data_IF_824440078732
#
_entry.id   IF_824440078732
#
_cell.length_a   1.000
_cell.length_b   1.000
_cell.length_c   1.000
_cell.angle_alpha   90.00
_cell.angle_beta   90.00
_cell.angle_gamma   90.00
#
_symmetry.space_group_name_H-M   'P 1'
#
loop_
_entity.id
_entity.type
_entity.pdbx_description
1 polymer ?
#
# COMPACT_ATOMS: atom_id res chain seq x y z
N UNK A 1 5.49 11.34 19.09
CA UNK A 1 5.43 10.46 17.93
C UNK A 1 6.64 10.04 17.36
N UNK A 2 6.68 8.42 16.67
CA UNK A 2 8.27 8.44 16.60
C UNK A 2 8.85 9.05 15.31
N UNK A 3 10.20 9.06 15.11
CA UNK A 3 10.83 10.58 13.95
C UNK A 3 10.61 10.16 13.44
N UNK A 4 10.21 8.48 12.26
CA UNK A 4 10.52 8.32 10.93
C UNK A 4 8.83 8.15 10.52
N UNK A 5 7.89 8.42 11.05
CA UNK A 5 6.22 8.26 9.88
C UNK A 5 5.97 9.09 8.98
N UNK A 6 5.62 8.82 8.28
CA UNK A 6 4.52 10.17 7.66
C UNK A 6 5.45 10.66 6.49
N UNK A 7 6.21 9.86 5.62
CA UNK A 7 7.04 10.97 4.84
C UNK A 7 6.92 9.88 3.52
N UNK A 8 6.82 10.85 2.59
CA UNK A 8 6.95 10.99 1.15
C UNK A 8 7.93 11.02 0.55
N UNK A 9 9.23 10.16 -0.07
CA UNK A 9 10.17 10.29 -0.56
C UNK A 9 10.38 9.40 -1.99
N UNK A 10 11.32 9.80 -2.54
CA UNK A 10 12.00 8.96 -3.75
C UNK A 10 13.41 8.10 -3.59
N UNK A 11 14.05 7.03 -3.71
CA UNK A 11 15.25 6.44 -4.20
C UNK A 11 15.31 6.03 -5.36
N UNK A 12 16.98 6.52 -5.27
CA UNK A 12 17.48 5.76 -6.68
C UNK A 12 18.49 4.95 -6.40
N UNK A 13 18.09 4.00 -7.34
CA UNK A 13 18.83 2.73 -7.12
C UNK A 13 19.99 2.87 -8.27
N UNK A 14 21.53 2.99 -7.81
CA UNK A 14 22.62 3.37 -8.28
C UNK A 14 23.72 1.69 -8.47
N UNK A 15 23.91 1.43 -9.67
CA UNK A 15 24.99 0.23 -10.15
C UNK A 15 24.36 -0.52 -10.40
N UNK A 16 24.47 -1.83 -10.29
CA UNK A 16 24.51 -3.75 -10.96
C UNK A 16 24.84 -4.73 -10.61
N UNK A 17 24.30 -5.65 -10.55
CA UNK A 17 24.80 -7.07 -9.65
C UNK A 17 25.26 -6.70 -8.12
N UNK A 18 26.34 -6.95 -7.56
CA UNK A 18 26.83 -6.85 -6.28
C UNK A 18 27.06 -5.09 -5.80
N UNK A 19 27.03 -4.39 -6.82
CA UNK A 19 27.41 -3.02 -6.63
C UNK A 19 26.16 -2.46 -6.81
N UNK A 20 25.48 -2.81 -5.81
CA UNK A 20 23.66 -1.68 -5.72
C UNK A 20 23.88 -0.63 -4.50
N UNK A 21 23.42 0.09 -4.92
CA UNK A 21 23.19 1.33 -3.76
C UNK A 21 22.37 2.08 -4.25
N UNK A 22 21.37 2.44 -3.00
CA UNK A 22 20.02 3.39 -2.87
C UNK A 22 20.49 4.61 -2.30
N UNK A 23 20.46 5.51 -3.06
CA UNK A 23 20.30 7.09 -2.86
C UNK A 23 19.43 7.82 -2.59
N UNK A 24 18.80 8.79 -1.49
CA UNK A 24 17.70 9.12 -1.18
C UNK A 24 17.51 10.36 -2.48
N UNK A 25 16.42 10.42 -3.38
CA UNK A 25 16.28 11.30 -4.32
C UNK A 25 15.65 12.60 -3.67
N UNK A 26 15.81 14.25 -3.86
CA UNK A 26 15.19 15.06 -2.99
C UNK A 26 14.98 15.21 -1.41
N UNK A 27 14.09 15.40 -1.03
CA UNK A 27 14.00 15.64 0.77
C UNK A 27 12.94 15.23 0.68
N UNK A 28 13.15 14.21 1.61
CA UNK A 28 11.30 13.58 2.33
C UNK A 28 10.55 14.42 2.75
N UNK A 29 9.09 14.17 2.20
CA UNK A 29 8.57 15.16 2.46
C UNK A 29 7.35 15.00 3.40
N UNK A 30 7.56 15.73 4.56
CA UNK A 30 6.88 15.65 5.67
C UNK A 30 5.00 16.23 6.37
N UNK A 31 4.52 16.39 4.63
CA UNK A 31 3.29 17.68 4.60
C UNK A 31 2.02 16.64 4.49
N UNK A 32 2.39 15.62 3.63
CA UNK A 32 1.14 14.71 2.55
C UNK A 32 -0.15 14.32 3.26
N UNK A 33 0.37 14.23 4.60
CA UNK A 33 -0.65 14.45 5.64
C UNK A 33 -1.61 15.40 5.82
N UNK A 34 -0.99 16.60 5.98
CA UNK A 34 -1.65 17.88 6.29
C UNK A 34 -2.11 17.73 4.84
N UNK A 35 -1.56 18.00 3.86
CA UNK A 35 -2.25 18.40 2.60
C UNK A 35 -3.64 17.28 2.22
N UNK A 36 -3.67 16.24 1.97
CA UNK A 36 -4.84 15.38 2.78
C UNK A 36 -5.84 16.03 3.30
N UNK A 37 -5.70 16.56 4.48
CA UNK A 37 -6.58 17.53 5.36
C UNK A 37 -7.46 18.67 4.73
N UNK A 38 -6.15 19.33 3.64
CA UNK A 38 -6.75 20.52 3.21
C UNK A 38 -7.32 20.51 1.76
N UNK A 39 -7.50 19.18 1.49
CA UNK A 39 -8.10 19.01 0.05
C UNK A 39 -9.74 18.56 0.37
N UNK A 40 -11.13 19.54 -0.19
CA UNK A 40 -12.26 19.49 0.75
C UNK A 40 -12.84 18.57 0.48
N UNK A 41 -12.22 17.20 -0.70
CA UNK A 41 -13.25 16.35 -0.96
C UNK A 41 -13.08 15.21 -0.57
N UNK A 42 -11.52 15.27 0.75
CA UNK A 42 -11.63 14.28 1.93
C UNK A 42 -12.03 14.94 2.73
N UNK A 43 -12.35 15.69 3.16
CA UNK A 43 -12.68 16.49 4.56
C UNK A 43 -13.75 15.82 5.14
N UNK A 44 -14.55 15.12 4.30
CA UNK A 44 -16.15 13.91 4.61
C UNK A 44 -15.29 12.69 5.36
N UNK A 45 -14.06 12.24 5.26
CA UNK A 45 -13.14 11.25 5.67
C UNK A 45 -11.82 11.26 7.19
N UNK A 46 -12.46 12.50 7.22
CA UNK A 46 -11.62 12.81 8.71
C UNK A 46 -10.42 12.77 9.05
N UNK A 47 -9.27 12.69 8.01
CA UNK A 47 -8.15 11.83 7.85
C UNK A 47 -7.13 12.72 9.12
N UNK A 48 -7.59 13.74 9.58
CA UNK A 48 -6.32 14.66 10.45
C UNK A 48 -6.91 13.70 11.77
N UNK A 49 -8.23 13.48 11.79
CA UNK A 49 -8.57 12.92 13.58
C UNK A 49 -7.98 10.94 13.29
N UNK A 50 -8.28 10.57 11.95
CA UNK A 50 -7.37 9.21 11.60
C UNK A 50 -6.08 9.23 12.13
N UNK A 51 -5.42 10.35 11.53
CA UNK A 51 -4.09 10.25 11.71
C UNK A 51 -3.66 10.54 12.99
N UNK A 52 -4.64 10.80 14.37
CA UNK A 52 -4.32 10.50 15.76
C UNK A 52 -4.42 9.21 16.23
N UNK A 53 -4.99 8.18 15.60
CA UNK A 53 -5.53 6.74 16.18
C UNK A 53 -4.09 5.89 15.82
N UNK A 54 -3.99 5.02 16.66
CA UNK A 54 -2.91 4.09 15.91
C UNK A 54 -3.27 3.42 14.41
N UNK A 55 -2.35 3.37 13.70
CA UNK A 55 -2.11 2.42 12.33
C UNK A 55 -3.01 1.51 12.44
N UNK A 56 -3.05 0.60 12.91
CA UNK A 56 -3.67 -0.70 13.27
C UNK A 56 -4.87 -0.98 14.16
N UNK A 57 -5.52 0.37 14.40
CA UNK A 57 -6.45 0.02 15.09
C UNK A 57 -7.93 0.76 13.97
N UNK A 58 -8.89 0.21 14.51
CA UNK A 58 -10.21 1.03 13.81
C UNK A 58 -10.18 2.75 13.42
N UNK A 59 -10.12 2.69 12.01
CA UNK A 59 -10.40 4.30 11.83
C UNK A 59 -8.74 5.08 11.90
N UNK A 60 -8.00 4.14 12.19
CA UNK A 60 -6.24 4.66 12.15
C UNK A 60 -6.05 4.82 10.73
N UNK A 61 -5.46 6.32 10.36
CA UNK A 61 -4.74 6.42 9.18
C UNK A 61 -3.47 5.13 9.05
N UNK A 62 -3.50 4.70 7.68
CA UNK A 62 -2.60 4.10 7.39
C UNK A 62 -2.63 3.78 5.83
N UNK A 63 -1.19 4.49 5.34
CA UNK A 63 -0.76 4.06 4.24
C UNK A 63 -0.38 2.97 3.56
N UNK A 64 -0.65 2.09 3.21
CA UNK A 64 -0.08 0.56 2.41
C UNK A 64 -0.20 0.34 1.15
N UNK A 65 -0.89 1.05 -0.04
CA UNK A 65 -0.87 0.90 -0.91
C UNK A 65 0.41 2.25 -1.77
N UNK A 66 0.89 2.17 -2.80
CA UNK A 66 1.15 3.21 -3.08
C UNK A 66 1.80 2.34 -4.74
N UNK A 67 0.90 2.84 -5.63
CA UNK A 67 1.05 2.49 -7.30
C UNK A 67 1.63 3.69 -8.59
N UNK A 68 2.14 3.52 -9.39
CA UNK A 68 2.31 4.13 -10.50
C UNK A 68 0.82 4.23 -11.46
N UNK A 69 0.22 5.27 -12.21
CA UNK A 69 -0.63 5.40 -13.07
C UNK A 69 0.34 5.00 -14.34
N UNK A 70 -0.65 4.68 -15.65
CA UNK A 70 0.56 4.71 -17.01
C UNK A 70 0.82 6.31 -17.37
N UNK A 71 0.11 7.56 -16.87
CA UNK A 71 0.48 8.27 -17.37
C UNK A 71 1.53 9.22 -16.73
N UNK A 72 2.24 8.69 -15.23
CA UNK A 72 2.75 9.45 -14.16
C UNK A 72 2.67 9.47 -13.07
N UNK A 73 1.44 10.23 -12.76
CA UNK A 73 0.70 10.14 -11.39
C UNK A 73 1.08 9.24 -10.53
N UNK A 74 0.90 9.22 -9.23
CA UNK A 74 0.53 7.61 -8.53
C UNK A 74 -0.77 7.92 -7.85
N UNK A 75 -1.34 6.58 -7.48
CA UNK A 75 -2.10 6.32 -6.48
C UNK A 75 -1.66 5.93 -4.85
N UNK A 76 -2.22 6.81 -4.26
CA UNK A 76 -2.13 6.11 -2.55
C UNK A 76 -3.27 5.12 -2.22
N UNK A 77 -2.88 4.30 -1.74
CA UNK A 77 -4.07 3.27 -1.24
C UNK A 77 -4.23 3.38 0.00
N UNK A 78 -5.35 3.34 0.90
CA UNK A 78 -4.79 3.61 2.44
C UNK A 78 -6.12 1.72 3.10
N UNK A 79 -5.03 1.45 3.52
CA UNK A 79 -5.83 0.14 4.49
C UNK A 79 -6.82 0.69 5.70
N UNK A 80 -6.60 1.71 5.86
CA UNK A 80 -7.40 2.40 7.06
C UNK A 80 -7.41 3.93 7.04
N UNK A 81 -8.54 4.72 7.10
CA UNK A 81 -9.83 4.03 6.98
C UNK A 81 -10.28 3.66 5.96
N UNK A 82 -11.49 2.85 6.38
CA UNK A 82 -12.60 2.34 5.23
C UNK A 82 -13.72 2.83 5.37
N UNK A 83 -14.47 4.04 5.14
CA UNK A 83 -15.19 5.06 4.76
C UNK A 83 -16.89 4.01 3.97
N UNK A 84 -17.24 3.67 5.03
CA UNK A 84 -19.10 2.85 4.38
C UNK A 84 -18.61 1.59 3.43
N UNK A 85 -17.08 0.97 4.25
CA UNK A 85 -17.11 -0.46 3.65
C UNK A 85 -16.06 -0.22 2.74
N UNK A 86 -15.87 0.45 1.77
CA UNK A 86 -15.09 0.84 0.47
C UNK A 86 -13.45 1.24 0.83
N UNK A 87 -12.74 0.90 0.30
CA UNK A 87 -11.21 1.23 0.02
C UNK A 87 -10.88 2.51 -0.11
N UNK A 88 -10.56 3.76 0.52
CA UNK A 88 -10.03 4.82 -0.40
C UNK A 88 -8.71 4.46 -0.88
N UNK A 89 -8.51 4.89 -1.73
CA UNK A 89 -7.78 5.70 -2.88
C UNK A 89 -7.53 7.09 -3.36
N UNK A 90 -6.42 7.71 -3.68
CA UNK A 90 -6.06 8.92 -3.35
C UNK A 90 -5.43 9.54 -4.23
N UNK A 91 -5.10 10.05 -5.51
CA UNK A 91 -4.23 10.18 -6.71
C UNK A 91 -3.38 11.07 -6.29
N UNK A 92 -2.23 11.02 -6.45
CA UNK A 92 -1.26 11.89 -6.49
C UNK A 92 -0.90 12.56 -7.74
N UNK A 93 -0.75 14.27 -8.24
CA UNK A 93 -0.99 14.79 -9.51
C UNK A 93 0.12 14.73 -9.70
N UNK A 94 1.28 15.10 -8.74
CA UNK A 94 2.78 15.89 -8.69
C UNK A 94 3.77 15.00 -8.11
N UNK A 95 4.10 13.60 -8.56
CA UNK A 95 4.65 13.12 -7.50
C UNK A 95 6.66 13.68 -7.36
N UNK A 96 6.83 13.65 -8.11
CA UNK A 96 7.85 14.09 -9.02
C UNK A 96 8.15 16.03 -7.50
N UNK A 97 7.26 16.55 -8.09
CA UNK A 97 7.38 18.21 -7.67
C UNK A 97 7.26 17.96 -6.20
N UNK A 98 6.28 16.75 -5.55
CA UNK A 98 6.49 16.89 -3.89
C UNK A 98 8.23 16.36 -3.93
N UNK A 99 8.35 15.41 -4.17
CA UNK A 99 9.75 14.98 -4.15
C UNK A 99 11.06 16.45 -4.31
N UNK A 100 10.57 17.01 -4.91
CA UNK A 100 11.61 17.99 -4.79
C UNK A 100 10.75 19.36 -3.96
N UNK A 101 9.98 19.30 -2.83
CA UNK A 101 9.79 19.65 -1.55
C UNK A 101 8.14 20.77 -2.44
N UNK A 102 7.80 20.64 -2.88
CA UNK A 102 6.72 21.18 -3.27
C UNK A 102 5.07 20.86 -2.60
N UNK A 103 4.22 21.44 -2.55
CA UNK A 103 3.07 20.73 -2.02
C UNK A 103 2.21 19.68 -2.74
N UNK A 104 1.70 18.73 -1.99
CA UNK A 104 0.68 17.54 -3.20
C UNK A 104 -0.29 17.83 -3.50
N UNK A 105 -0.76 17.62 -4.93
CA UNK A 105 -1.56 17.84 -5.67
C UNK A 105 -2.38 16.83 -5.48
N UNK A 106 -3.39 16.68 -5.05
CA UNK A 106 -4.50 15.39 -4.64
C UNK A 106 -5.41 15.72 -5.64
N UNK A 107 -5.89 14.41 -6.66
CA UNK A 107 -7.06 14.49 -6.72
C UNK A 107 -8.36 13.84 -6.13
N UNK A 108 -9.34 13.94 -7.05
CA UNK A 108 -10.35 13.07 -6.52
C UNK A 108 -10.68 11.51 -5.92
N UNK A 109 -10.93 12.03 -4.59
CA UNK A 109 -10.85 10.38 -4.12
C UNK A 109 -11.63 9.10 -4.59
N UNK A 110 -11.08 8.09 -4.77
CA UNK A 110 -11.67 6.58 -5.56
C UNK A 110 -12.23 5.87 -4.16
N UNK A 111 -13.42 5.54 -4.46
CA UNK A 111 -13.86 4.60 -3.26
C UNK A 111 -13.92 2.97 -4.22
N UNK A 112 -13.13 2.20 -3.32
CA UNK A 112 -13.59 0.62 -4.21
C UNK A 112 -14.21 -0.34 -3.38
N UNK A 113 -14.83 -1.00 -3.90
CA UNK A 113 -15.66 -2.21 -3.03
C UNK A 113 -15.08 -3.23 -3.28
N UNK A 114 -13.85 -3.02 -2.20
CA UNK A 114 -13.13 -4.41 -1.73
C UNK A 114 -13.66 -5.82 -0.29
N UNK A 115 -15.10 -4.98 -0.69
CA UNK A 115 -15.89 -6.01 0.26
C UNK A 115 -15.65 -5.77 1.77
N UNK A 116 -15.64 -4.52 2.48
CA UNK A 116 -15.31 -4.26 3.80
C UNK A 116 -13.48 -4.30 3.79
N UNK A 117 -12.84 -4.68 3.04
CA UNK A 117 -11.36 -4.07 3.78
C UNK A 117 -10.47 -3.22 2.83
N UNK A 118 -9.25 -2.72 3.43
CA UNK A 118 -8.42 -1.64 2.88
C UNK A 118 -7.53 -1.70 1.74
N UNK A 119 -6.60 -1.37 1.27
CA UNK A 119 -5.43 -1.81 0.50
C UNK A 119 -4.36 -2.12 1.17
N UNK A 120 -3.61 -3.03 0.97
CA UNK A 120 -2.59 -3.61 1.69
C UNK A 120 -1.09 -3.95 1.55
N UNK A 121 -1.45 -3.42 -0.38
CA UNK A 121 -0.72 -3.56 -1.48
C UNK A 121 -1.56 -3.22 -2.61
N UNK A 122 -0.99 -3.03 -3.66
CA UNK A 122 -1.50 -1.84 -5.23
C UNK A 122 -0.36 -1.93 -5.79
N UNK A 123 -0.49 -2.67 -7.26
CA UNK A 123 0.61 -2.83 -8.64
C UNK A 123 0.00 -2.86 -9.84
N UNK A 124 0.46 -1.98 -10.61
CA UNK A 124 -0.05 -1.60 -11.96
C UNK A 124 0.80 -3.00 -12.43
N UNK A 125 -0.11 -3.77 -13.71
CA UNK A 125 0.58 -4.85 -14.57
C UNK A 125 0.38 -4.62 -15.87
N UNK A 126 1.50 -3.97 -16.67
CA UNK A 126 1.71 -3.25 -17.73
C UNK A 126 0.85 -4.56 -18.90
N UNK A 127 1.39 -5.75 -18.18
CA UNK A 127 1.43 -7.06 -19.23
C UNK A 127 -0.55 -7.32 -19.33
N UNK A 128 -0.98 -6.86 -18.33
CA UNK A 128 -2.99 -7.15 -18.03
C UNK A 128 -3.34 -5.86 -17.91
N UNK A 129 -3.01 -4.50 -18.52
CA UNK A 129 -3.52 -3.37 -18.50
C UNK A 129 -4.25 -3.18 -16.78
N UNK A 130 -4.14 -3.69 -16.02
CA UNK A 130 -4.76 -3.84 -14.80
C UNK A 130 -4.16 -3.96 -13.29
N UNK A 131 -4.57 -3.29 -12.58
CA UNK A 131 -4.06 -3.37 -11.06
C UNK A 131 -4.49 -4.10 -10.37
N UNK A 132 -3.70 -5.24 -9.71
CA UNK A 132 -3.63 -5.94 -9.12
C UNK A 132 -3.61 -5.63 -7.69
N UNK A 133 -4.43 -5.87 -6.64
CA UNK A 133 -4.77 -5.46 -5.06
C UNK A 133 -5.02 -6.37 -4.46
N UNK A 134 -3.96 -6.39 -2.86
CA UNK A 134 -3.99 -7.41 -2.26
C UNK A 134 -4.87 -6.58 -1.09
N UNK A 135 -6.30 -6.86 -0.66
CA UNK A 135 -6.90 -6.48 0.40
C UNK A 135 -6.83 -6.81 1.03
N UNK A 136 -7.08 -6.09 2.40
CA UNK A 136 -7.44 -6.84 3.88
C UNK A 136 -8.22 -5.82 4.86
N UNK A 137 -8.58 -6.75 6.04
CA UNK A 137 -8.79 -5.65 7.54
C UNK A 137 -8.13 -4.68 7.72
N UNK A 138 -9.14 -3.56 8.49
CA UNK A 138 -8.30 -2.44 8.86
C UNK A 138 -6.97 -2.98 9.84
N UNK A 139 -7.92 -4.04 10.55
CA UNK A 139 -7.40 -4.66 11.81
C UNK A 139 -5.96 -5.57 11.82
N UNK A 140 -5.52 -6.22 12.92
CA UNK A 140 -4.49 -6.98 12.67
C UNK A 140 -4.85 -8.49 11.85
N UNK A 141 -6.35 -8.95 12.55
CA UNK A 141 -6.93 -10.39 12.30
C UNK A 141 -8.00 -10.02 11.10
N UNK A 142 -7.47 -10.89 9.56
CA UNK A 142 -8.46 -10.14 8.49
C UNK A 142 -8.28 -11.62 7.64
N UNK A 143 -9.56 -11.73 6.42
CA UNK A 143 -9.60 -12.76 5.48
C UNK A 143 -9.24 -11.75 4.44
N UNK A 144 -7.96 -11.80 3.48
CA UNK A 144 -7.43 -11.49 2.56
C UNK A 144 -7.93 -11.74 1.58
N UNK A 145 -8.13 -10.76 0.51
CA UNK A 145 -8.56 -11.11 -1.08
C UNK A 145 -8.00 -10.28 -1.95
N UNK A 146 -7.47 -10.74 -2.87
CA UNK A 146 -7.05 -10.08 -4.35
C UNK A 146 -7.74 -10.04 -5.42
N UNK A 147 -7.90 -8.66 -5.77
CA UNK A 147 -8.72 -8.17 -6.60
C UNK A 147 -7.93 -7.71 -8.35
N UNK A 148 -8.79 -8.06 -9.08
CA UNK A 148 -7.94 -6.77 -10.43
C UNK A 148 -9.01 -5.68 -10.60
N UNK A 149 -8.29 -4.58 -10.49
CA UNK A 149 -9.20 -2.99 -11.26
C UNK A 149 -8.88 -2.65 -12.38
N UNK A 150 -9.50 -2.01 -13.22
CA UNK A 150 -9.15 -1.80 -14.63
C UNK A 150 -8.06 0.22 -14.29
N UNK A 151 -8.48 0.66 -12.67
CA UNK A 151 -7.97 1.64 -12.85
C UNK A 151 -9.45 3.07 -13.28
N UNK A 152 -10.22 2.30 -13.71
CA UNK A 152 -11.56 3.44 -13.98
C UNK A 152 -12.16 3.63 -12.66
N UNK A 153 -12.25 4.60 -11.96
CA UNK A 153 -12.48 5.07 -10.60
C UNK A 153 -14.33 4.69 -10.29
N UNK A 154 -15.10 4.38 -11.81
CA UNK A 154 -16.31 4.21 -11.39
C UNK A 154 -16.58 2.75 -12.04
N UNK A 155 -15.31 2.02 -11.92
CA UNK A 155 -15.69 0.17 -12.04
C UNK A 155 -15.34 -0.38 -11.00
N UNK A 156 -15.82 -1.53 -10.95
CA UNK A 156 -15.84 -2.18 -9.42
C UNK A 156 -14.80 -3.11 -9.41
N UNK A 157 -13.65 -3.23 -8.83
CA UNK A 157 -12.72 -4.41 -8.79
C UNK A 157 -13.30 -5.95 -8.33
N UNK A 158 -12.52 -7.24 -9.49
CA UNK A 158 -13.28 -8.06 -9.42
C UNK A 158 -12.13 -9.23 -9.16
N UNK A 159 -12.99 -9.81 -7.47
CA UNK A 159 -12.02 -10.47 -7.10
C UNK A 159 -11.20 -11.96 -7.70
N UNK A 160 -9.98 -12.29 -7.36
CA UNK A 160 -8.98 -13.02 -7.84
C UNK A 160 -9.82 -14.43 -7.45
N UNK A 161 -9.96 -15.36 -6.95
CA UNK A 161 -10.60 -16.44 -6.84
C UNK A 161 -9.44 -17.52 -7.02
N UNK A 162 -9.03 -18.79 -5.86
CA UNK A 162 -8.85 -19.75 -5.88
C UNK A 162 -7.27 -19.70 -5.09
N UNK A 163 -6.90 -18.68 -4.46
CA UNK A 163 -5.60 -18.18 -4.16
C UNK A 163 -6.12 -18.55 -2.53
N UNK A 164 -5.07 -18.59 -1.91
CA UNK A 164 -5.52 -19.12 0.19
C UNK A 164 -4.54 -18.30 0.70
N UNK A 165 -4.66 -17.24 1.65
CA UNK A 165 -4.10 -16.39 2.13
C UNK A 165 -4.05 -16.99 3.61
N UNK A 166 -4.80 -17.93 4.29
CA UNK A 166 -5.02 -18.42 5.24
C UNK A 166 -3.55 -18.21 6.29
N UNK A 167 -3.52 -17.62 7.42
CA UNK A 167 -2.21 -18.05 7.83
C UNK A 167 -0.97 -17.02 7.46
N UNK A 168 -1.85 -16.04 6.57
CA UNK A 168 -0.79 -15.17 5.72
C UNK A 168 -1.04 -13.76 6.59
N UNK A 169 0.12 -12.61 6.31
CA UNK A 169 -0.55 -10.92 6.91
C UNK A 169 0.37 -10.49 5.60
N UNK A 170 -0.46 -10.16 4.28
CA UNK A 170 0.48 -9.91 2.74
C UNK A 170 0.31 -8.57 3.13
N UNK A 171 1.23 -7.75 3.04
CA UNK A 171 1.63 -6.17 2.77
C UNK A 171 2.51 -5.96 1.94
N UNK A 172 3.35 -6.47 1.04
CA UNK A 172 3.64 -6.20 -0.38
C UNK A 172 3.72 -7.33 -1.20
N UNK A 173 3.42 -6.95 -2.65
CA UNK A 173 3.45 -7.70 -3.98
C UNK A 173 4.43 -6.95 -5.08
N UNK A 174 4.70 -8.11 -5.54
CA UNK A 174 5.76 -7.67 -6.15
C UNK A 174 5.58 -8.09 -7.74
N UNK A 175 4.99 -7.85 -8.82
CA UNK A 175 5.04 -8.24 -10.11
C UNK A 175 5.75 -8.88 -11.30
N UNK A 176 6.27 -9.73 -11.65
CA UNK A 176 7.12 -10.58 -12.58
C UNK A 176 6.87 -10.65 -14.03
N UNK A 177 7.64 -9.66 -14.64
CA UNK A 177 6.93 -9.39 -16.28
C UNK A 177 7.63 -10.82 -16.68
N UNK A 178 6.40 -10.89 -18.12
CA UNK A 178 6.22 -12.08 -19.18
C UNK A 178 4.99 -12.69 -18.52
N UNK A 179 5.16 -13.77 -19.52
CA UNK A 179 3.67 -14.30 -20.11
C UNK A 179 4.54 -16.04 -18.95
N UNK A 180 3.02 -16.56 -17.93
CA UNK A 180 2.13 -16.14 -17.12
C UNK A 180 2.61 -15.37 -16.44
N UNK A 181 1.97 -14.15 -16.36
CA UNK A 181 1.95 -12.93 -15.26
C UNK A 181 2.25 -13.76 -13.98
N UNK A 182 3.12 -13.84 -12.86
CA UNK A 182 3.76 -14.10 -11.69
C UNK A 182 3.60 -12.64 -10.54
N UNK A 183 3.00 -13.26 -9.25
CA UNK A 183 2.66 -12.12 -8.18
C UNK A 183 3.85 -13.06 -7.28
N UNK A 184 4.86 -12.21 -6.54
CA UNK A 184 5.27 -12.45 -5.61
C UNK A 184 4.48 -11.67 -4.31
N UNK A 185 4.30 -13.08 -3.43
CA UNK A 185 3.34 -12.03 -2.40
C UNK A 185 4.31 -11.79 -1.05
N UNK A 186 4.10 -11.26 -0.13
CA UNK A 186 5.15 -11.41 0.92
C UNK A 186 3.75 -10.83 2.19
N UNK A 187 4.43 -11.32 2.87
CA UNK A 187 3.71 -11.77 4.23
C UNK A 187 4.65 -11.36 5.52
N UNK A 188 3.83 -9.97 6.15
CA UNK A 188 4.43 -9.50 7.52
C UNK A 188 4.20 -10.74 8.39
N UNK A 189 5.05 -11.56 8.89
CA UNK A 189 5.47 -12.60 9.91
C UNK A 189 5.86 -12.44 11.64
N UNK A 190 5.70 -10.44 11.69
CA UNK A 190 6.01 -10.15 12.83
C UNK A 190 5.51 -10.21 14.49
N UNK A 191 4.70 -10.74 14.00
CA UNK A 191 3.66 -11.02 15.09
C UNK A 191 3.75 -12.63 14.96
N UNK A 192 3.55 -13.77 14.26
CA UNK A 192 3.62 -14.78 13.97
C UNK A 192 5.02 -15.63 15.35
N UNK A 193 4.30 -16.33 16.01
CA UNK A 193 5.13 -16.89 17.05
C UNK A 193 5.73 -17.98 16.92
N UNK A 194 7.44 -18.07 17.58
CA UNK A 194 8.56 -19.08 17.05
C UNK A 194 8.64 -19.38 18.44
N UNK A 195 8.42 -20.06 19.18
CA UNK A 195 8.68 -20.55 20.65
C UNK A 195 7.77 -19.86 21.58
N UNK A 196 8.31 -19.22 22.71
CA UNK A 196 7.72 -18.44 23.67
C UNK A 196 7.89 -16.89 22.86
N UNK A 197 8.60 -16.90 21.93
CA UNK A 197 8.69 -15.36 20.88
C UNK A 197 7.88 -14.78 19.87
N UNK A 198 7.87 -13.68 19.74
CA UNK A 198 7.14 -13.49 18.17
C UNK A 198 8.36 -12.90 17.61
N UNK A 199 8.14 -13.40 16.05
CA UNK A 199 9.00 -13.29 15.15
C UNK A 199 9.91 -11.61 15.16
N UNK A 200 9.39 -10.24 15.59
CA UNK A 200 9.38 -9.32 15.66
C UNK A 200 10.57 -8.83 16.89
N UNK A 201 10.75 -9.84 17.52
CA UNK A 201 10.96 -9.87 19.38
C UNK A 201 12.63 -10.78 19.01
N UNK A 202 12.80 -11.69 18.08
CA UNK A 202 13.87 -12.62 17.90
C UNK A 202 15.38 -11.27 17.35
N UNK A 203 16.38 -11.94 17.43
CA UNK A 203 17.39 -11.53 17.20
C UNK A 203 17.02 -10.83 15.65
N UNK A 204 17.79 -10.16 14.60
CA UNK A 204 17.45 -9.62 13.33
C UNK A 204 17.91 -10.61 12.57
N UNK A 205 18.93 -11.60 12.66
CA UNK A 205 19.41 -12.65 11.60
C UNK A 205 17.89 -13.93 11.88
N UNK A 206 17.51 -13.93 12.60
CA UNK A 206 16.61 -14.79 13.04
C UNK A 206 15.13 -14.48 12.66
N UNK A 207 14.58 -13.83 12.42
CA UNK A 207 13.71 -12.83 11.98
C UNK A 207 13.43 -13.49 10.27
N UNK A 208 11.99 -13.97 10.41
CA UNK A 208 11.75 -14.61 8.83
C UNK A 208 10.69 -13.80 8.63
N UNK A 209 10.11 -13.56 6.93
CA UNK A 209 9.06 -13.73 6.60
C UNK A 209 9.01 -14.64 5.71
N UNK A 210 7.49 -14.86 5.28
CA UNK A 210 6.80 -15.82 4.09
C UNK A 210 6.85 -15.23 3.01
N UNK A 211 6.59 -15.50 1.63
CA UNK A 211 6.79 -15.40 0.53
C UNK A 211 5.54 -16.91 -0.25
N UNK A 212 4.51 -16.29 -1.38
CA UNK A 212 3.60 -17.34 -1.72
C UNK A 212 3.95 -16.45 -3.56
N UNK A 213 3.91 -17.51 -4.16
CA UNK A 213 4.08 -17.05 -5.95
C UNK A 213 2.09 -17.84 -6.31
N UNK A 214 1.70 -16.54 -7.27
CA UNK A 214 0.67 -16.43 -7.26
C UNK A 214 0.95 -16.41 -9.43
N UNK A 215 -0.11 -17.13 -9.87
CA UNK A 215 0.28 -17.04 -11.15
C UNK A 215 -1.33 -16.74 -11.69
N UNK A 216 -1.59 -15.17 -12.34
CA UNK A 216 -2.34 -14.33 -12.91
C UNK A 216 -2.88 -14.68 -14.52
#
# INVERSE_FOLDING_TARGET
>A
MRSGRRRFFATQINGAGEAVELSVVGKPYRKLVRDLTRLPALKAYKLGDAAKIPPKEPGGLNIEGLAATPDGPLLIGLRGPIPDGKALLIPLNNPQEVVAGKSARLGAPILLALGGRGVRSIDYVPALGQYIIMAGAAGISGKFQMYRWSGVADEDPVAVNGENFSGLQPEAMIAYPGPPVRMLVFSDDGTREKGSLMCKDLPVGQRRFRTLWITL
#
